data_IF_381779466212
#
_entry.id   IF_381779466212
#
_cell.length_a   1.000
_cell.length_b   1.000
_cell.length_c   1.000
_cell.angle_alpha   90.00
_cell.angle_beta   90.00
_cell.angle_gamma   90.00
#
_symmetry.space_group_name_H-M   'P 1'
#
loop_
_entity.id
_entity.type
_entity.pdbx_description
1 polymer ?
#
# COMPACT_ATOMS: atom_id res chain seq x y z
N UNK A 1 -10.64 11.71 -1.96
CA UNK A 1 -11.70 10.70 -2.21
C UNK A 1 -10.91 9.22 -2.28
N UNK A 2 -11.74 8.45 -1.65
CA UNK A 2 -11.05 6.92 -1.58
C UNK A 2 -11.07 6.43 -2.91
N UNK A 3 -9.50 5.86 -3.23
CA UNK A 3 -10.05 5.27 -4.71
C UNK A 3 -9.72 3.66 -5.04
N UNK A 4 -10.17 3.27 -4.18
CA UNK A 4 -9.64 2.03 -3.55
C UNK A 4 -10.46 0.93 -2.84
N UNK A 5 -11.99 1.44 -2.83
CA UNK A 5 -13.01 0.62 -2.02
C UNK A 5 -13.13 -0.52 -1.98
N UNK A 6 -13.39 -1.28 -3.34
CA UNK A 6 -13.47 -2.12 -4.03
C UNK A 6 -12.43 -3.46 -3.55
N UNK A 7 -11.70 -3.08 -3.02
CA UNK A 7 -10.61 -4.04 -3.22
C UNK A 7 -10.25 -4.08 -1.49
N UNK A 8 -11.39 -3.88 -0.50
CA UNK A 8 -11.50 -4.27 1.17
C UNK A 8 -11.70 -5.26 0.96
N UNK A 9 -11.65 -6.45 0.68
CA UNK A 9 -11.69 -8.25 1.24
C UNK A 9 -10.27 -8.57 0.98
N UNK A 10 -9.09 -7.62 0.10
CA UNK A 10 -7.68 -7.82 0.10
C UNK A 10 -6.87 -7.34 1.11
N UNK A 11 -6.91 -8.41 2.32
CA UNK A 11 -6.16 -8.20 3.74
C UNK A 11 -4.74 -8.57 4.09
N UNK A 12 -4.40 -9.67 3.44
CA UNK A 12 -3.31 -10.12 4.01
C UNK A 12 -2.25 -9.95 2.95
N UNK A 13 -1.13 -9.27 3.74
CA UNK A 13 0.15 -8.94 3.09
C UNK A 13 0.98 -10.40 2.88
N UNK A 14 0.75 -10.93 1.44
CA UNK A 14 1.68 -11.65 0.73
C UNK A 14 3.44 -11.48 0.44
N UNK A 15 3.33 -10.38 0.42
CA UNK A 15 4.49 -9.81 -0.05
C UNK A 15 4.39 -8.59 -0.03
N UNK A 16 5.77 -7.65 0.44
CA UNK A 16 6.17 -6.33 0.35
C UNK A 16 7.49 -6.06 -0.20
N UNK A 17 7.70 -5.32 -1.23
CA UNK A 17 8.88 -4.84 -1.37
C UNK A 17 9.82 -3.41 -1.70
N UNK A 18 10.60 -3.19 -1.10
CA UNK A 18 11.11 -1.75 -1.11
C UNK A 18 12.09 -1.98 -2.89
N UNK A 19 11.73 -0.76 -3.43
CA UNK A 19 12.77 -0.70 -4.73
C UNK A 19 13.22 0.66 -4.08
N UNK A 20 14.71 0.91 -4.14
CA UNK A 20 15.04 2.14 -4.26
C UNK A 20 15.89 2.79 -5.50
N UNK A 21 15.25 3.68 -5.88
CA UNK A 21 16.58 4.61 -6.98
C UNK A 21 17.17 5.48 -6.60
N UNK A 22 18.21 4.91 -6.34
CA UNK A 22 19.85 5.86 -5.47
C UNK A 22 19.64 7.22 -6.94
N UNK A 23 19.68 7.47 -8.06
CA UNK A 23 20.47 8.49 -8.58
C UNK A 23 18.95 9.49 -8.46
N UNK A 24 18.21 9.22 -8.38
CA UNK A 24 16.71 9.78 -8.48
C UNK A 24 16.36 9.84 -6.70
N UNK A 25 17.23 9.46 -6.32
CA UNK A 25 17.00 9.40 -4.43
C UNK A 25 14.97 9.11 -3.86
N UNK A 26 14.60 8.20 -5.01
CA UNK A 26 13.05 8.29 -4.78
C UNK A 26 13.28 6.37 -4.11
N UNK A 27 12.14 6.25 -3.48
CA UNK A 27 11.61 4.88 -3.04
C UNK A 27 9.95 4.65 -3.64
N UNK A 28 9.99 3.63 -3.84
CA UNK A 28 8.94 2.46 -4.71
C UNK A 28 8.81 1.80 -3.78
N UNK A 29 7.45 1.58 -3.30
CA UNK A 29 6.55 0.12 -3.04
C UNK A 29 6.28 -0.56 -3.46
N UNK A 30 5.84 -2.06 -3.00
CA UNK A 30 5.29 -3.30 -3.96
C UNK A 30 4.54 -3.78 -2.87
N UNK A 31 3.11 -3.45 -2.39
CA UNK A 31 2.83 -5.09 -1.99
C UNK A 31 1.66 -5.34 -2.77
N UNK A 32 1.94 -6.87 -2.24
CA UNK A 32 0.65 -7.80 -2.79
C UNK A 32 -0.14 -8.45 -1.64
N UNK A 33 -1.24 -8.11 -1.89
CA UNK A 33 -2.70 -8.75 -1.00
C UNK A 33 -3.12 -9.81 -1.22
N UNK A 34 -3.79 -10.84 -0.77
CA UNK A 34 -4.48 -11.58 -0.82
C UNK A 34 -5.65 -12.12 -0.27
N UNK A 35 -6.63 -12.60 -0.61
CA UNK A 35 -8.10 -12.64 0.34
C UNK A 35 -8.03 -13.25 1.23
N UNK A 36 -7.85 -14.71 0.97
CA UNK A 36 -8.12 -15.55 2.29
C UNK A 36 -6.92 -16.13 3.15
N UNK A 37 -5.65 -16.25 2.22
CA UNK A 37 -4.84 -16.91 2.85
C UNK A 37 -3.22 -16.03 2.02
N UNK A 38 -2.02 -16.21 2.34
CA UNK A 38 -1.44 -15.94 1.20
C UNK A 38 -0.44 -16.84 0.10
N UNK A 39 -1.18 -17.98 0.01
CA UNK A 39 -1.18 -18.54 -0.83
C UNK A 39 -2.41 -18.51 -1.92
N UNK A 40 -3.47 -18.15 -1.95
CA UNK A 40 -4.45 -17.36 -2.42
C UNK A 40 -3.40 -17.23 -4.18
N UNK A 41 -4.64 -17.92 -4.85
CA UNK A 41 -4.12 -17.46 -6.41
C UNK A 41 -4.55 -15.70 -6.35
N UNK A 42 -6.10 -15.95 -6.41
CA UNK A 42 -6.81 -14.15 -6.01
C UNK A 42 -5.76 -13.25 -5.28
N UNK A 43 -5.28 -12.49 -5.93
CA UNK A 43 -4.37 -11.33 -5.15
C UNK A 43 -4.44 -10.08 -6.20
N UNK A 44 -4.22 -8.90 -5.50
CA UNK A 44 -4.05 -8.00 -5.89
C UNK A 44 -2.49 -7.09 -5.89
N UNK A 45 -2.10 -6.51 -6.62
CA UNK A 45 -0.49 -5.77 -6.45
C UNK A 45 -0.60 -4.35 -6.67
N UNK A 46 -0.69 -3.37 -5.92
CA UNK A 46 -0.34 -2.01 -5.56
C UNK A 46 1.16 -2.01 -5.56
N UNK A 47 1.19 -0.80 -6.55
CA UNK A 47 2.49 -0.09 -7.15
C UNK A 47 2.66 1.00 -6.72
N UNK A 48 3.38 2.02 -5.09
CA UNK A 48 3.32 3.17 -4.89
C UNK A 48 4.31 3.75 -5.17
N UNK A 49 4.82 4.71 -6.24
CA UNK A 49 5.83 5.19 -6.35
C UNK A 49 6.03 6.61 -5.69
N UNK A 50 7.50 6.68 -5.53
CA UNK A 50 7.55 8.16 -4.66
C UNK A 50 7.50 8.42 -3.62
N UNK A 51 7.25 6.71 -2.45
CA UNK A 51 6.70 6.86 -0.99
C UNK A 51 8.07 7.51 -0.16
N UNK A 52 6.74 8.36 0.47
CA UNK A 52 7.60 9.21 1.51
C UNK A 52 6.61 8.63 2.99
N UNK A 53 8.09 9.46 3.96
CA UNK A 53 7.33 8.79 5.47
C UNK A 53 6.05 7.21 5.73
N UNK A 54 7.25 6.62 5.39
CA UNK A 54 6.87 5.03 5.27
C UNK A 54 7.26 5.05 7.35
N UNK A 55 6.06 4.42 6.94
CA UNK A 55 5.71 3.50 9.28
C UNK A 55 5.16 2.83 8.83
N UNK A 56 5.85 1.51 9.12
CA UNK A 56 5.27 0.21 9.85
C UNK A 56 5.55 -0.32 11.22
N UNK A 57 4.18 -0.81 11.76
CA UNK A 57 4.06 -1.23 13.02
C UNK A 57 3.52 -2.69 13.32
N UNK A 58 3.86 -3.59 13.84
CA UNK A 58 3.01 -4.59 14.52
C UNK A 58 3.22 -5.62 13.00
N UNK A 59 3.99 -5.19 12.03
CA UNK A 59 4.26 -6.55 10.95
C UNK A 59 4.92 -7.51 11.53
N UNK A 60 5.23 -8.57 11.46
CA UNK A 60 5.89 -9.63 11.94
C UNK A 60 5.06 -10.82 13.18
N UNK A 61 5.67 -11.74 13.44
CA UNK A 61 5.59 -12.83 14.44
C UNK A 61 3.87 -13.43 14.28
N UNK A 62 3.74 -13.52 12.65
CA UNK A 62 2.30 -14.11 12.18
C UNK A 62 2.02 -14.02 11.18
N UNK A 63 0.57 -13.76 10.66
CA UNK A 63 -0.14 -13.67 9.54
C UNK A 63 0.31 -12.27 9.56
N UNK A 64 0.42 -11.39 8.49
CA UNK A 64 0.55 -10.08 8.28
C UNK A 64 -0.77 -9.40 7.99
N UNK A 65 -2.09 -9.51 8.68
CA UNK A 65 -3.74 -9.31 8.27
C UNK A 65 -3.57 -8.11 8.46
N UNK A 66 -3.88 -7.25 7.51
CA UNK A 66 -4.71 -5.78 8.03
C UNK A 66 -6.16 -6.04 7.82
N UNK A 67 -6.73 -4.92 8.22
CA UNK A 67 -8.03 -4.81 8.29
C UNK A 67 -8.78 -4.22 7.04
N UNK A 68 -7.92 -3.01 6.47
CA UNK A 68 -8.27 -2.32 5.16
C UNK A 68 -7.49 -1.18 4.85
N UNK A 69 -6.27 -1.49 4.13
CA UNK A 69 -5.73 -0.38 3.59
C UNK A 69 -6.65 0.57 2.94
N UNK A 70 -6.61 1.79 3.40
CA UNK A 70 -7.42 2.73 2.66
C UNK A 70 -6.37 3.76 1.67
N UNK A 71 -6.94 4.18 0.72
CA UNK A 71 -5.77 5.44 -0.58
C UNK A 71 -6.92 5.94 -0.30
N UNK A 72 -5.92 7.65 0.18
CA UNK A 72 -7.08 8.60 -0.29
C UNK A 72 -6.02 9.54 -0.91
N UNK A 73 -6.61 9.69 -1.93
CA UNK A 73 -6.56 11.08 -2.87
C UNK A 73 -6.92 12.49 -2.13
N UNK A 74 -5.81 13.10 -1.91
CA UNK A 74 -5.06 14.64 -1.57
C UNK A 74 -4.67 15.34 -2.23
N UNK A 75 -4.73 15.19 -3.62
CA UNK A 75 -4.26 16.33 -4.54
C UNK A 75 -4.38 18.00 -4.22
N UNK A 76 -5.54 17.64 -3.70
CA UNK A 76 -6.18 18.70 -3.61
C UNK A 76 -5.44 19.53 -2.97
N UNK A 77 -4.81 18.64 -1.86
CA UNK A 77 -3.46 19.85 -0.91
C UNK A 77 -2.67 20.58 -1.94
N UNK A 78 -2.19 20.53 -2.88
CA UNK A 78 -1.08 21.02 -3.37
C UNK A 78 0.24 20.61 -2.95
N UNK A 79 0.59 19.15 -2.68
CA UNK A 79 1.54 18.85 -1.46
C UNK A 79 2.53 18.55 -3.01
N UNK A 80 3.77 19.14 -2.66
CA UNK A 80 4.94 18.52 -3.89
C UNK A 80 5.31 16.94 -3.80
N UNK A 81 4.88 16.43 -5.04
CA UNK A 81 4.95 14.95 -5.29
C UNK A 81 4.33 14.38 -3.75
N UNK A 82 3.05 14.45 -3.49
CA UNK A 82 2.69 13.80 -2.58
C UNK A 82 0.73 14.56 -2.93
N UNK A 83 0.05 12.94 -3.77
CA UNK A 83 -0.73 12.96 -4.44
C UNK A 83 -1.62 12.12 -3.59
N UNK A 84 -1.26 11.06 -2.72
CA UNK A 84 -2.25 10.02 -2.18
C UNK A 84 -1.44 10.03 -0.61
N UNK A 85 -2.46 9.28 0.42
CA UNK A 85 -2.12 9.12 1.55
C UNK A 85 -2.89 7.69 1.51
N UNK A 86 -1.92 6.84 2.03
CA UNK A 86 -2.24 5.71 2.04
C UNK A 86 -1.84 5.19 3.49
N UNK A 87 -3.15 4.61 4.48
CA UNK A 87 -2.80 3.99 6.07
C UNK A 87 -3.94 2.56 6.38
N UNK A 88 -3.44 1.94 7.32
CA UNK A 88 -3.91 0.79 7.67
C UNK A 88 -5.45 1.01 8.59
N UNK A 89 -6.47 0.78 8.24
CA UNK A 89 -8.04 1.83 8.45
C UNK A 89 -7.53 1.01 10.02
N UNK A 90 -8.28 1.64 10.78
CA UNK A 90 -8.06 1.17 12.84
C UNK A 90 -6.66 0.90 13.44
N UNK A 91 -5.87 0.48 13.16
CA UNK A 91 -4.66 0.58 13.29
C UNK A 91 -3.50 0.85 13.82
N UNK A 92 -3.40 1.82 11.84
CA UNK A 92 -2.39 2.61 11.60
C UNK A 92 -1.28 1.99 11.76
N UNK A 93 -1.08 0.21 11.41
CA UNK A 93 -0.21 -0.63 11.04
C UNK A 93 0.55 -0.17 9.49
N UNK A 94 -0.10 0.24 9.14
CA UNK A 94 0.83 0.85 7.96
C UNK A 94 0.49 1.73 7.22
N UNK A 95 1.26 2.84 6.96
CA UNK A 95 1.55 5.08 7.20
C UNK A 95 2.25 4.70 6.29
N UNK A 96 1.79 5.69 4.48
CA UNK A 96 2.40 6.55 3.86
C UNK A 96 1.96 7.39 3.06
N UNK A 97 2.52 8.25 2.42
CA UNK A 97 2.93 9.42 1.19
C UNK A 97 3.21 8.71 -0.02
N UNK A 98 2.23 8.94 -1.33
CA UNK A 98 3.17 8.89 -2.41
C UNK A 98 2.23 9.76 -3.55
N UNK A 99 3.23 9.86 -4.53
CA UNK A 99 2.93 10.08 -5.94
C UNK A 99 2.04 9.50 -6.98
N UNK A 100 2.44 8.24 -6.82
CA UNK A 100 1.24 7.16 -8.24
C UNK A 100 1.12 6.01 -6.75
N UNK A 101 0.14 5.62 -7.69
CA UNK A 101 -0.07 4.30 -7.09
C UNK A 101 -0.92 3.59 -8.52
N UNK A 102 -0.85 2.68 -8.34
CA UNK A 102 -1.25 1.39 -9.61
C UNK A 102 -2.03 -0.07 -9.05
N UNK A 103 -3.21 -0.27 -9.44
CA UNK A 103 -3.71 -1.45 -8.76
C UNK A 103 -3.75 -2.60 -10.02
N UNK A 104 -3.35 -3.53 -9.74
CA UNK A 104 -3.52 -4.68 -10.76
C UNK A 104 -4.00 -6.14 -10.11
N UNK A 105 -5.05 -6.43 -10.76
CA UNK A 105 -5.49 -7.67 -10.23
C UNK A 105 -4.84 -9.18 -11.06
N UNK A 106 -4.61 -10.08 -10.24
CA UNK A 106 -4.30 -11.32 -10.82
C UNK A 106 -4.96 -12.31 -10.13
N UNK A 107 -5.99 -13.46 -10.68
CA UNK A 107 -6.99 -14.87 -10.51
C UNK A 107 -6.23 -15.87 -11.24
#
# INVERSE_FOLDING_TARGET
MFINSEYHQYKIISKMEFNIDFEAKIYNLKLVLAKDDIESSDTIRMDFGCVSNFSVKELGGGINQLLYLQIKDIRDRQWDRVNYEVSEFERESVYFFCQDVKITRFS
#
